data_IF_475017423425
#
_entry.id   IF_475017423425
#
_cell.length_a   1.000
_cell.length_b   1.000
_cell.length_c   1.000
_cell.angle_alpha   90.00
_cell.angle_beta   90.00
_cell.angle_gamma   90.00
#
_symmetry.space_group_name_H-M   'P 1'
#
loop_
_entity.id
_entity.type
_entity.pdbx_description
1 polymer ?
#
# COMPACT_ATOMS: atom_id res chain seq x y z
N UNK A 1 2.57 11.87 -14.68
CA UNK A 1 3.27 10.84 -14.57
C UNK A 1 3.18 9.33 -14.52
N UNK A 2 3.87 8.45 -15.20
CA UNK A 2 3.52 7.11 -15.03
C UNK A 2 4.27 6.28 -14.98
N UNK A 3 4.40 5.00 -14.69
CA UNK A 3 5.53 4.31 -14.25
C UNK A 3 6.60 3.85 -15.24
N UNK A 4 7.57 3.57 -14.48
CA UNK A 4 8.56 3.48 -16.09
C UNK A 4 8.77 1.71 -15.87
N UNK A 5 8.52 0.90 -15.48
CA UNK A 5 8.34 -0.67 -15.19
C UNK A 5 6.69 -1.02 -16.13
N UNK A 6 6.75 -1.92 -16.83
CA UNK A 6 5.32 -2.46 -17.35
C UNK A 6 4.30 -3.33 -16.54
N UNK A 7 3.33 -2.25 -16.89
CA UNK A 7 1.85 -2.02 -16.01
C UNK A 7 1.79 -3.74 -15.28
N UNK A 8 1.76 -4.61 -16.15
CA UNK A 8 1.23 -6.01 -15.90
C UNK A 8 2.63 -7.09 -14.73
N UNK A 9 3.22 -6.01 -14.75
CA UNK A 9 4.41 -6.61 -13.75
C UNK A 9 4.77 -6.06 -12.49
N UNK A 10 4.02 -4.40 -12.66
CA UNK A 10 4.12 -3.30 -11.83
C UNK A 10 2.98 -3.49 -10.95
N UNK A 11 1.92 -3.40 -11.50
CA UNK A 11 0.35 -3.76 -10.49
C UNK A 11 0.47 -5.12 -10.14
N UNK A 12 0.83 -5.13 -8.35
CA UNK A 12 0.31 -6.29 -8.24
C UNK A 12 -0.99 -7.11 -7.58
N UNK A 13 -1.26 -8.41 -7.87
CA UNK A 13 -2.07 -9.17 -7.93
C UNK A 13 -3.39 -9.35 -9.09
N UNK A 14 -2.77 -8.96 -9.70
CA UNK A 14 -3.77 -8.64 -11.42
C UNK A 14 -5.15 -9.46 -11.10
N UNK A 15 -4.12 -10.71 -11.46
CA UNK A 15 -5.63 -12.01 -11.31
C UNK A 15 -6.12 -12.05 -10.43
N UNK A 16 -6.04 -11.82 -9.10
CA UNK A 16 -7.16 -12.20 -8.21
C UNK A 16 -7.92 -10.68 -8.00
N UNK A 17 -7.18 -9.61 -8.53
CA UNK A 17 -8.40 -8.39 -8.64
C UNK A 17 -9.18 -8.08 -9.76
N UNK A 18 -8.68 -9.39 -11.26
CA UNK A 18 -9.31 -9.36 -12.37
C UNK A 18 -9.22 -8.00 -13.28
N UNK A 19 -7.87 -7.58 -12.42
CA UNK A 19 -7.96 -6.58 -13.23
C UNK A 19 -6.82 -6.24 -14.68
N UNK A 20 -7.26 -5.54 -15.44
CA UNK A 20 -6.59 -5.32 -16.64
C UNK A 20 -5.90 -3.74 -17.13
N UNK A 21 -4.48 -3.24 -16.79
CA UNK A 21 -3.82 -1.98 -16.86
C UNK A 21 -4.58 -1.23 -18.38
N UNK A 22 -5.33 -0.48 -18.07
CA UNK A 22 -5.16 0.70 -19.38
C UNK A 22 -4.36 0.61 -20.23
N UNK A 23 -2.97 0.42 -20.03
CA UNK A 23 -1.99 0.95 -20.88
C UNK A 23 -0.63 0.42 -19.98
N UNK A 24 0.15 0.23 -21.39
CA UNK A 24 1.51 -0.96 -21.15
C UNK A 24 2.36 -0.09 -19.99
N UNK A 25 2.08 1.29 -19.53
CA UNK A 25 2.41 1.77 -18.66
C UNK A 25 1.94 2.87 -17.83
N UNK A 26 0.83 2.28 -16.78
CA UNK A 26 -0.07 2.69 -16.04
C UNK A 26 0.40 4.68 -15.73
N UNK A 27 -0.62 5.38 -15.73
CA UNK A 27 -0.59 6.31 -15.25
C UNK A 27 -0.54 6.45 -13.36
N UNK A 28 -0.28 7.18 -12.63
CA UNK A 28 -0.44 7.94 -11.55
C UNK A 28 -1.81 8.02 -10.95
N UNK A 29 -2.50 7.95 -11.52
CA UNK A 29 -4.00 7.92 -11.02
C UNK A 29 -4.71 7.11 -11.36
N UNK A 30 -4.55 6.14 -12.11
CA UNK A 30 -4.43 4.37 -12.47
C UNK A 30 -4.36 3.58 -10.87
N UNK A 31 -2.62 3.68 -10.91
CA UNK A 31 -2.16 3.61 -9.86
C UNK A 31 -2.93 3.33 -8.57
N UNK A 32 -3.36 4.97 -8.71
CA UNK A 32 -4.10 5.14 -6.80
C UNK A 32 -5.02 4.33 -6.69
N UNK A 33 -6.14 4.71 -8.15
CA UNK A 33 -7.45 3.66 -8.27
C UNK A 33 -7.24 2.78 -8.12
N UNK A 34 -6.19 1.66 -8.46
CA UNK A 34 -6.02 0.40 -8.09
C UNK A 34 -5.93 -0.04 -6.82
N UNK A 35 -4.65 0.60 -5.96
CA UNK A 35 -4.55 0.58 -4.92
C UNK A 35 -5.53 0.88 -4.12
N UNK A 36 -6.45 1.67 -4.09
CA UNK A 36 -7.76 2.22 -3.34
C UNK A 36 -8.85 0.90 -3.48
N UNK A 37 -8.25 0.13 -5.06
CA UNK A 37 -9.91 -0.66 -4.77
C UNK A 37 -9.59 -1.87 -4.29
N UNK A 38 -7.81 -2.48 -4.29
CA UNK A 38 -7.31 -3.29 -3.22
C UNK A 38 -7.79 -3.10 -2.12
N UNK A 39 -8.12 -1.65 -1.52
CA UNK A 39 -7.57 -1.48 -0.27
C UNK A 39 -9.21 -2.13 0.44
N UNK A 40 -10.20 -1.76 -0.45
CA UNK A 40 -11.74 -1.57 0.20
C UNK A 40 -12.16 -3.40 -0.24
N UNK A 41 -11.56 -4.12 -1.39
CA UNK A 41 -12.03 -5.02 -1.50
C UNK A 41 -11.65 -6.76 -0.63
N UNK A 42 -10.55 -6.02 0.17
CA UNK A 42 -9.63 -6.65 1.08
C UNK A 42 -9.75 -6.46 2.47
N UNK A 43 -10.91 -5.20 2.69
CA UNK A 43 -11.14 -4.52 4.13
C UNK A 43 -9.91 -4.03 4.42
N UNK A 44 -8.76 -3.80 3.83
CA UNK A 44 -7.36 -3.63 4.05
C UNK A 44 -7.77 -1.85 5.54
N UNK A 45 -8.17 -0.88 4.60
CA UNK A 45 -8.45 0.34 5.03
C UNK A 45 -8.58 0.19 6.81
N UNK A 46 -9.86 -0.31 7.31
CA UNK A 46 -9.69 -0.71 8.59
C UNK A 46 -8.62 -1.07 9.78
N UNK A 47 -7.35 -1.39 9.24
CA UNK A 47 -6.16 -1.49 9.65
C UNK A 47 -5.31 -0.65 9.25
N UNK A 48 -5.66 0.73 8.92
CA UNK A 48 -5.00 1.39 8.14
C UNK A 48 -5.19 3.12 9.63
N UNK A 49 -3.74 3.14 10.13
CA UNK A 49 -4.07 4.90 10.14
C UNK A 49 -3.57 5.25 9.71
N UNK A 50 -4.10 6.55 9.12
CA UNK A 50 -3.75 7.69 8.33
C UNK A 50 -3.40 8.69 8.78
N UNK A 51 -2.40 9.80 8.50
CA UNK A 51 -1.90 11.01 9.11
C UNK A 51 -1.03 10.98 10.28
N UNK A 52 -0.54 9.54 10.23
CA UNK A 52 0.18 8.91 11.75
C UNK A 52 1.90 8.57 11.18
N UNK A 53 2.80 9.74 11.42
CA UNK A 53 4.33 9.57 11.16
C UNK A 53 4.64 8.95 12.25
N UNK A 54 5.30 7.75 12.05
CA UNK A 54 6.39 6.75 12.81
C UNK A 54 7.60 7.91 13.10
N UNK A 55 7.89 8.50 14.41
CA UNK A 55 8.87 9.35 14.96
C UNK A 55 9.66 8.42 15.50
N UNK A 56 9.78 7.36 16.72
CA UNK A 56 10.98 6.51 17.10
C UNK A 56 10.25 5.09 16.76
N UNK A 57 11.09 3.77 17.10
CA UNK A 57 10.45 2.70 17.40
C UNK A 57 12.08 1.91 18.48
N UNK A 58 11.08 1.49 19.56
CA UNK A 58 12.07 0.35 20.48
C UNK A 58 12.11 -0.81 20.83
N UNK A 59 13.23 -1.31 20.29
CA UNK A 59 13.11 -2.85 20.66
C UNK A 59 13.36 -2.99 22.31
N UNK A 60 12.20 -3.72 23.23
CA UNK A 60 11.99 -4.33 24.45
C UNK A 60 12.27 -6.11 24.43
N UNK A 61 14.17 -6.04 24.75
CA UNK A 61 13.81 -7.56 24.92
C UNK A 61 13.51 -7.96 25.84
N UNK A 62 12.90 -7.45 26.97
CA UNK A 62 11.95 -8.14 28.18
C UNK A 62 10.79 -8.61 28.11
N UNK A 63 10.18 -7.61 27.37
CA UNK A 63 9.07 -8.08 26.73
C UNK A 63 8.71 -8.55 25.36
N UNK A 64 9.85 -8.59 24.55
CA UNK A 64 10.00 -9.08 23.29
C UNK A 64 9.59 -8.43 21.95
N UNK A 65 9.23 -7.38 22.32
CA UNK A 65 8.41 -6.31 21.65
C UNK A 65 9.04 -5.38 21.04
N UNK A 66 8.35 -4.48 19.82
CA UNK A 66 8.66 -3.12 20.09
C UNK A 66 7.62 -2.29 20.07
N UNK A 67 7.81 -0.89 20.82
CA UNK A 67 7.38 0.32 21.19
C UNK A 67 7.63 1.01 20.04
N UNK A 68 6.14 1.52 19.54
CA UNK A 68 6.67 2.62 18.49
C UNK A 68 5.50 3.55 18.76
N UNK A 69 6.38 5.31 18.53
CA UNK A 69 5.93 6.43 19.14
C UNK A 69 5.54 7.22 17.60
N UNK A 70 4.55 7.94 17.71
CA UNK A 70 4.40 8.43 16.68
C UNK A 70 3.82 9.92 16.83
N UNK A 71 3.60 10.82 15.65
CA UNK A 71 3.23 12.51 15.97
C UNK A 71 1.55 12.71 16.34
N UNK A 72 0.60 11.38 16.72
CA UNK A 72 -0.59 11.51 16.92
C UNK A 72 -0.59 11.40 18.27
#
# INVERSE_FOLDING_TARGET
>A
MACDVESYSYLPLLDEMGYVPSMKFASGFEILEYCQSMAQDTGFYDHCLFHTTVEETEWDEAAGRWTVRTDR
#
